data_IF_262666237522
#
_entry.id   IF_262666237522
#
_cell.length_a   1.000
_cell.length_b   1.000
_cell.length_c   1.000
_cell.angle_alpha   90.00
_cell.angle_beta   90.00
_cell.angle_gamma   90.00
#
_symmetry.space_group_name_H-M   'P 1'
#
loop_
_entity.id
_entity.type
_entity.pdbx_description
1 polymer ?
#
# COMPACT_ATOMS: atom_id res chain seq x y z
N UNK A 1 3.02 3.02 -45.33
CA UNK A 1 2.36 1.22 -44.98
C UNK A 1 3.14 1.20 -43.89
N UNK A 2 2.46 1.31 -42.36
CA UNK A 2 2.94 0.51 -41.27
C UNK A 2 2.44 -0.49 -41.59
N UNK A 3 3.09 -1.73 -41.28
CA UNK A 3 2.95 -2.99 -40.85
C UNK A 3 2.29 -3.56 -39.23
N UNK A 4 1.38 -4.28 -40.11
CA UNK A 4 0.71 -4.45 -38.83
C UNK A 4 1.64 -4.72 -37.52
N UNK A 5 1.59 -4.69 -36.39
CA UNK A 5 2.33 -5.48 -35.42
C UNK A 5 1.92 -6.69 -35.27
N UNK A 6 2.75 -7.51 -35.00
CA UNK A 6 2.71 -9.14 -34.54
C UNK A 6 1.54 -9.33 -33.71
N UNK A 7 1.43 -9.96 -33.40
CA UNK A 7 0.40 -10.70 -32.39
C UNK A 7 1.23 -10.28 -30.70
N UNK A 8 2.40 -10.81 -30.98
CA UNK A 8 3.59 -10.65 -29.67
C UNK A 8 4.08 -9.53 -29.38
N UNK A 9 4.18 -8.25 -30.06
CA UNK A 9 4.33 -7.18 -30.07
C UNK A 9 3.16 -6.06 -29.48
N UNK A 10 2.05 -6.65 -29.90
CA UNK A 10 0.46 -6.64 -29.54
C UNK A 10 0.38 -6.56 -27.82
N UNK A 11 0.20 -8.01 -28.07
CA UNK A 11 0.39 -8.22 -26.36
C UNK A 11 1.54 -7.86 -25.57
N UNK A 12 2.29 -7.26 -25.73
CA UNK A 12 3.37 -6.32 -24.56
C UNK A 12 3.18 -5.44 -24.65
N UNK A 13 3.09 -4.54 -26.27
CA UNK A 13 2.19 -3.29 -26.04
C UNK A 13 1.48 -3.06 -24.75
N UNK A 14 0.50 -3.99 -25.33
CA UNK A 14 -1.07 -3.98 -24.27
C UNK A 14 -0.60 -4.22 -23.16
N UNK A 15 0.20 -5.19 -22.33
CA UNK A 15 0.66 -5.76 -20.80
C UNK A 15 1.09 -4.11 -20.42
N UNK A 16 2.00 -3.61 -21.18
CA UNK A 16 3.15 -2.20 -21.06
C UNK A 16 2.08 -1.19 -20.50
N UNK A 17 1.28 -0.67 -21.57
CA UNK A 17 0.22 0.28 -21.50
C UNK A 17 -0.93 -0.14 -20.15
N UNK A 18 -1.05 -1.19 -20.11
CA UNK A 18 -2.62 -1.72 -18.69
C UNK A 18 -1.45 -1.53 -17.15
N UNK A 19 0.26 -2.08 -17.09
CA UNK A 19 0.77 -1.65 -16.02
C UNK A 19 0.82 -0.21 -15.56
N UNK A 20 0.85 0.28 -16.71
CA UNK A 20 1.35 1.92 -16.60
C UNK A 20 0.09 2.33 -16.12
N UNK A 21 -1.30 2.23 -16.40
CA UNK A 21 -1.82 2.45 -16.28
C UNK A 21 -2.88 2.24 -14.39
N UNK A 22 -2.19 0.88 -14.06
CA UNK A 22 -2.69 0.83 -12.67
C UNK A 22 -1.75 1.50 -11.89
N UNK A 23 -0.59 1.96 -12.28
CA UNK A 23 0.84 2.10 -11.58
C UNK A 23 0.30 3.47 -11.39
N UNK A 24 -0.44 4.31 -12.64
CA UNK A 24 -0.96 6.00 -12.30
C UNK A 24 -1.86 5.61 -10.87
N UNK A 25 -2.69 5.08 -11.13
CA UNK A 25 -4.10 4.88 -10.48
C UNK A 25 -3.45 4.93 -9.01
N UNK A 26 -2.57 3.47 -8.45
CA UNK A 26 -2.18 4.02 -7.40
C UNK A 26 -1.16 5.02 -6.78
N UNK A 27 -0.46 5.72 -7.63
CA UNK A 27 0.17 6.65 -7.24
C UNK A 27 -0.35 7.61 -7.06
N UNK A 28 -1.47 7.88 -7.86
CA UNK A 28 -3.02 8.78 -7.06
C UNK A 28 -3.56 8.47 -5.90
N UNK A 29 -3.52 7.57 -5.82
CA UNK A 29 -4.07 6.91 -4.29
C UNK A 29 -3.45 7.60 -3.15
N UNK A 30 -2.49 7.25 -3.84
CA UNK A 30 -1.04 6.92 -2.60
C UNK A 30 -0.87 8.76 -2.54
N UNK A 31 -0.53 9.51 -3.41
CA UNK A 31 -0.87 11.14 -3.05
C UNK A 31 -2.26 11.40 -2.67
N UNK A 32 -3.70 10.78 -2.78
CA UNK A 32 -4.59 11.46 -2.41
C UNK A 32 -4.27 11.06 -0.25
N UNK A 33 -3.40 10.06 -0.13
CA UNK A 33 -3.35 9.34 1.44
C UNK A 33 -2.10 10.17 1.90
N UNK A 34 -1.39 10.89 1.44
CA UNK A 34 -0.19 11.01 1.98
C UNK A 34 0.04 12.67 1.81
N UNK A 35 0.89 13.08 2.70
CA UNK A 35 1.30 14.84 2.66
C UNK A 35 2.81 14.60 2.93
N UNK A 36 3.63 15.56 2.53
CA UNK A 36 4.99 16.06 2.35
C UNK A 36 5.78 15.86 3.40
N UNK A 37 5.23 15.84 4.46
CA UNK A 37 6.23 15.05 5.82
C UNK A 37 5.70 13.48 6.01
N UNK A 38 5.10 13.03 5.68
CA UNK A 38 4.76 11.78 5.36
C UNK A 38 5.42 10.75 4.13
N UNK A 39 5.75 11.35 3.36
CA UNK A 39 6.32 11.15 2.02
C UNK A 39 7.72 11.22 2.60
N UNK A 40 8.55 12.08 2.94
CA UNK A 40 9.90 11.76 3.98
C UNK A 40 10.24 10.85 4.40
N UNK A 41 9.29 11.01 5.37
CA UNK A 41 9.69 9.80 6.34
C UNK A 41 9.23 8.54 5.81
N UNK A 42 8.75 7.80 4.81
CA UNK A 42 8.38 6.64 3.94
C UNK A 42 9.92 6.88 3.61
N UNK A 43 10.53 7.86 2.53
CA UNK A 43 11.63 7.54 2.01
C UNK A 43 12.80 6.92 2.95
N UNK A 44 12.66 7.07 4.31
CA UNK A 44 13.80 6.78 5.43
C UNK A 44 13.74 5.25 6.21
N UNK A 45 12.23 4.30 5.64
CA UNK A 45 12.11 3.28 5.77
C UNK A 45 12.78 2.01 4.50
N UNK A 46 13.21 1.58 5.29
CA UNK A 46 14.10 0.18 4.31
C UNK A 46 12.71 -1.07 4.23
N UNK A 47 13.10 -0.95 2.71
CA UNK A 47 11.97 -2.58 2.23
C UNK A 47 12.14 -3.49 2.62
N UNK A 48 13.50 -3.47 3.47
CA UNK A 48 13.90 -4.97 3.80
C UNK A 48 13.20 -5.21 5.28
N UNK A 49 12.80 -4.37 5.88
CA UNK A 49 12.38 -4.31 6.69
C UNK A 49 10.76 -4.58 6.95
N UNK A 50 9.97 -4.74 6.01
CA UNK A 50 8.74 -5.24 5.58
C UNK A 50 8.61 -6.64 5.26
N UNK A 51 7.87 -7.27 5.92
CA UNK A 51 7.61 -8.88 5.83
C UNK A 51 5.59 -8.73 5.15
N UNK A 52 5.90 -9.32 4.02
CA UNK A 52 4.30 -9.86 3.83
C UNK A 52 3.85 -11.01 4.52
N UNK A 53 2.94 -11.18 5.31
CA UNK A 53 2.99 -12.78 5.63
C UNK A 53 1.95 -12.79 5.44
N UNK A 54 0.95 -12.36 4.66
CA UNK A 54 -0.31 -13.07 4.12
C UNK A 54 -0.65 -11.86 3.00
N UNK A 55 -0.57 -12.35 2.04
CA UNK A 55 -2.18 -11.90 0.65
C UNK A 55 -2.86 -12.45 0.21
N UNK A 56 -4.62 -12.34 0.94
CA UNK A 56 -5.39 -13.44 0.12
C UNK A 56 -6.34 -12.18 -0.01
N UNK A 57 -6.41 -12.15 -1.71
CA UNK A 57 -7.51 -11.61 -2.58
C UNK A 57 -8.76 -11.40 -2.56
N UNK A 58 -8.91 -13.23 -2.24
CA UNK A 58 -10.17 -13.66 -2.31
C UNK A 58 -11.26 -13.50 -0.63
N UNK A 59 -10.51 -13.78 0.58
CA UNK A 59 -10.39 -13.18 1.29
C UNK A 59 -10.39 -11.65 1.89
N UNK A 60 -9.92 -10.74 1.18
CA UNK A 60 -9.83 -9.64 1.15
C UNK A 60 -8.50 -9.27 2.47
N UNK A 61 -7.82 -9.79 2.98
CA UNK A 61 -6.70 -9.78 4.06
C UNK A 61 -5.54 -9.47 3.55
N UNK A 62 -4.80 -8.45 4.32
CA UNK A 62 -3.06 -8.19 3.30
C UNK A 62 -2.42 -7.99 5.29
N UNK A 63 -1.50 -8.90 5.58
CA UNK A 63 -1.01 -8.70 6.92
C UNK A 63 0.40 -8.49 6.56
N UNK A 64 0.94 -7.88 7.21
CA UNK A 64 2.39 -7.45 6.99
C UNK A 64 2.91 -7.05 8.69
N UNK A 65 4.24 -7.35 8.58
CA UNK A 65 4.87 -7.43 9.95
C UNK A 65 6.15 -6.14 9.27
N UNK A 66 6.33 -5.30 10.66
CA UNK A 66 7.64 -4.27 10.20
C UNK A 66 8.57 -4.51 11.54
N UNK A 67 9.78 -5.10 10.99
CA UNK A 67 11.17 -4.66 11.92
C UNK A 67 11.43 -3.64 12.00
N UNK A 68 11.23 -2.72 13.32
CA UNK A 68 11.65 -1.04 12.99
C UNK A 68 12.87 -1.40 14.26
N UNK A 69 13.73 -0.73 13.91
CA UNK A 69 15.17 -0.58 14.47
C UNK A 69 14.82 0.38 15.70
N UNK A 70 14.53 -0.08 17.14
CA UNK A 70 14.04 0.90 18.02
C UNK A 70 12.71 0.87 18.66
N UNK A 71 12.09 -0.16 18.15
CA UNK A 71 10.71 -0.92 19.23
C UNK A 71 10.74 -2.13 20.08
N UNK A 72 10.58 -2.66 21.25
CA UNK A 72 10.71 -3.81 21.02
C UNK A 72 9.68 -4.86 21.09
N UNK A 73 8.88 -4.35 20.07
CA UNK A 73 8.07 -5.23 19.31
C UNK A 73 7.99 -5.08 17.93
N UNK A 74 7.63 -6.23 17.25
CA UNK A 74 7.52 -6.20 15.65
C UNK A 74 6.47 -5.31 15.71
N UNK A 75 5.99 -4.43 14.79
CA UNK A 75 4.81 -3.23 14.78
C UNK A 75 4.09 -4.38 13.48
N UNK A 76 3.01 -4.67 13.41
CA UNK A 76 1.57 -5.55 12.34
C UNK A 76 0.93 -4.43 11.84
N UNK A 77 1.11 -4.81 10.71
CA UNK A 77 -0.34 -4.02 9.67
C UNK A 77 -1.48 -5.01 9.61
N UNK A 78 -2.68 -5.28 9.57
CA UNK A 78 -3.79 -5.96 9.02
C UNK A 78 -4.64 -5.11 8.70
N UNK A 79 -4.98 -5.40 7.40
CA UNK A 79 -6.02 -4.57 6.27
C UNK A 79 -6.69 -5.85 5.78
N UNK A 80 -8.12 -5.26 6.36
CA UNK A 80 -9.59 -6.54 6.43
C UNK A 80 -10.41 -5.29 4.75
N UNK A 81 -10.14 -5.92 4.43
CA UNK A 81 -10.87 -5.10 3.19
C UNK A 81 -12.36 -5.14 2.92
N UNK A 82 -12.68 -6.40 3.40
CA UNK A 82 -14.65 -7.06 3.46
C UNK A 82 -15.22 -5.96 4.93
N UNK A 83 -14.41 -6.07 5.88
CA UNK A 83 -14.74 -5.34 7.56
C UNK A 83 -14.45 -3.69 7.30
N UNK A 84 -13.52 -3.45 6.21
CA UNK A 84 -12.96 -2.03 6.11
C UNK A 84 -12.32 -1.47 7.35
N UNK A 85 -11.49 -2.36 7.69
CA UNK A 85 -10.37 -2.09 8.80
C UNK A 85 -9.10 -2.12 8.10
N UNK A 86 -8.81 -1.23 8.69
CA UNK A 86 -7.10 -1.01 8.85
C UNK A 86 -6.54 -1.46 10.50
N UNK A 87 -6.07 -1.84 10.86
CA UNK A 87 -5.46 -2.07 12.20
C UNK A 87 -3.74 -2.13 12.04
N UNK A 88 -3.55 -1.11 12.35
CA UNK A 88 -1.60 -1.11 12.61
C UNK A 88 -0.91 -0.21 13.86
N UNK A 89 -0.12 -0.51 14.58
CA UNK A 89 0.02 0.01 15.58
C UNK A 89 1.40 0.63 15.44
N UNK A 90 0.74 1.82 15.00
CA UNK A 90 1.56 2.93 15.12
C UNK A 90 1.74 4.34 15.85
N UNK A 91 2.62 4.99 16.77
CA UNK A 91 3.27 5.90 17.65
C UNK A 91 2.85 7.15 16.66
N UNK A 92 3.08 7.46 15.20
CA UNK A 92 2.67 8.47 14.57
C UNK A 92 1.07 8.24 14.34
N UNK A 93 0.26 7.73 14.35
CA UNK A 93 -1.33 7.74 14.48
C UNK A 93 -1.92 7.76 16.06
N UNK A 94 -0.87 7.49 17.11
CA UNK A 94 -1.69 7.75 18.58
C UNK A 94 -1.49 9.19 19.22
N UNK A 95 -0.32 9.97 18.53
CA UNK A 95 -0.17 11.25 18.81
C UNK A 95 -0.57 12.68 18.06
N UNK A 96 -1.50 12.52 16.67
CA UNK A 96 -1.76 13.73 16.22
C UNK A 96 -3.34 13.03 14.92
N UNK A 97 -3.69 11.91 15.24
CA UNK A 97 -4.20 11.66 13.29
C UNK A 97 -5.55 10.85 13.85
N UNK A 98 -6.11 11.24 15.01
CA UNK A 98 -7.68 11.32 14.54
C UNK A 98 -8.50 12.22 13.79
N UNK A 99 -7.89 13.31 13.09
CA UNK A 99 -8.69 13.96 12.12
C UNK A 99 -7.67 13.90 10.83
N UNK A 100 -6.64 13.63 10.61
CA UNK A 100 -5.85 13.26 9.36
C UNK A 100 -6.69 12.59 8.27
N UNK A 101 -6.56 13.24 7.10
CA UNK A 101 -6.86 12.53 5.92
C UNK A 101 -5.95 11.89 5.44
N UNK A 102 -4.77 11.13 6.19
CA UNK A 102 -3.68 10.93 5.70
C UNK A 102 -2.96 9.65 6.56
N UNK A 103 -2.44 8.08 5.47
CA UNK A 103 -1.62 7.37 6.31
C UNK A 103 -0.63 7.40 6.76
N UNK A 104 -0.48 6.64 7.56
CA UNK A 104 1.05 6.59 7.79
C UNK A 104 2.06 6.41 7.31
N UNK A 105 3.54 6.97 7.57
CA UNK A 105 4.21 6.46 7.13
C UNK A 105 4.73 5.13 6.42
N UNK A 106 4.30 3.95 7.33
CA UNK A 106 4.51 2.37 7.00
C UNK A 106 3.15 2.17 5.84
N UNK A 107 1.97 2.69 6.00
CA UNK A 107 1.42 1.86 5.33
C UNK A 107 1.43 2.29 3.76
N UNK A 108 2.01 4.04 3.57
CA UNK A 108 2.38 4.41 2.13
C UNK A 108 3.53 3.62 1.80
N UNK A 109 4.34 3.17 2.72
CA UNK A 109 5.64 2.13 2.90
C UNK A 109 5.28 1.13 1.94
N UNK A 110 4.35 0.35 2.64
CA UNK A 110 3.79 -1.38 2.18
C UNK A 110 2.93 -1.22 0.86
N UNK A 111 2.23 -0.05 0.80
CA UNK A 111 1.80 0.14 -0.75
C UNK A 111 2.43 -0.14 -2.24
N UNK A 112 3.60 1.26 -1.73
CA UNK A 112 4.58 1.10 -2.38
C UNK A 112 5.84 -0.05 -2.71
N UNK A 113 5.86 -0.95 -1.84
CA UNK A 113 6.62 -2.33 -2.43
C UNK A 113 5.39 -3.22 -2.78
N UNK A 114 4.04 -2.97 -2.25
CA UNK A 114 3.37 -3.78 -3.00
C UNK A 114 2.79 -3.23 -4.62
N UNK A 115 3.09 -2.43 -4.59
CA UNK A 115 3.16 -1.07 -6.40
C UNK A 115 4.12 -1.96 -7.19
N UNK A 116 5.06 -2.37 -6.39
CA UNK A 116 6.46 -3.07 -7.74
C UNK A 116 6.26 -4.79 -7.69
N UNK A 117 5.82 -5.13 -6.27
CA UNK A 117 6.00 -6.21 -6.39
C UNK A 117 4.58 -7.17 -6.93
N UNK A 118 2.98 -6.36 -6.89
CA UNK A 118 2.08 -7.25 -6.79
C UNK A 118 1.22 -5.74 -6.97
N UNK A 119 1.11 -5.43 -8.37
CA UNK A 119 0.53 -3.93 -8.53
C UNK A 119 -0.84 -4.40 -8.63
N UNK A 120 -1.62 -5.30 -8.63
CA UNK A 120 -2.89 -5.56 -8.85
C UNK A 120 -3.65 -5.81 -7.80
N UNK A 121 -2.97 -6.83 -7.01
CA UNK A 121 -3.50 -6.43 -5.45
C UNK A 121 -3.03 -5.14 -4.53
N UNK A 122 -2.30 -4.48 -4.84
CA UNK A 122 -2.09 -3.44 -4.55
C UNK A 122 -3.50 -2.08 -5.01
N UNK A 123 -3.71 -2.44 -5.92
CA UNK A 123 -4.45 -1.31 -6.16
C UNK A 123 -6.24 -1.66 -5.32
N UNK A 124 -6.15 -3.52 -5.84
CA UNK A 124 -7.30 -3.51 -5.17
C UNK A 124 -7.90 -3.72 -3.78
N UNK A 125 -6.65 -3.20 -2.93
CA UNK A 125 -6.67 -2.70 -1.89
C UNK A 125 -6.95 -1.64 -1.16
N UNK A 126 -6.38 -0.81 -2.06
CA UNK A 126 -6.17 0.81 -1.79
C UNK A 126 -7.26 1.43 -2.24
N UNK A 127 -8.02 1.04 -3.80
CA UNK A 127 -9.48 1.67 -4.14
C UNK A 127 -10.68 1.64 -2.79
N UNK A 128 -10.68 0.61 -1.70
CA UNK A 128 -11.98 0.54 -1.36
C UNK A 128 -11.44 0.54 0.62
N UNK A 129 -10.20 1.28 0.71
CA UNK A 129 -9.90 1.48 2.04
C UNK A 129 -9.70 3.02 1.78
N UNK A 130 -9.97 3.58 2.65
CA UNK A 130 -10.22 4.92 3.29
C UNK A 130 -9.30 5.22 4.87
N UNK A 131 -8.77 6.37 5.20
CA UNK A 131 -8.30 6.79 6.28
C UNK A 131 -9.31 6.64 7.32
N UNK A 132 -10.61 6.82 7.63
CA UNK A 132 -11.53 6.19 8.32
C UNK A 132 -11.94 5.44 8.70
N UNK A 133 -11.15 3.87 8.07
CA UNK A 133 -11.13 3.02 8.16
C UNK A 133 -10.13 2.36 9.54
N UNK A 134 -9.19 3.06 10.06
CA UNK A 134 -8.72 3.03 11.09
C UNK A 134 -8.97 2.60 12.44
N UNK A 135 -8.24 1.28 12.59
CA UNK A 135 -8.58 1.18 14.47
C UNK A 135 -7.11 0.86 14.92
N UNK A 136 -7.16 1.40 16.40
CA UNK A 136 -6.39 1.71 17.06
C UNK A 136 -6.16 0.02 18.02
N UNK A 137 -5.52 -1.09 17.75
CA UNK A 137 -5.40 -1.99 18.84
C UNK A 137 -4.74 -1.20 20.45
N UNK A 138 -6.19 -1.35 21.14
CA UNK A 138 -6.48 -0.85 22.55
C UNK A 138 -6.04 -2.71 22.62
N UNK A 139 -4.54 -2.96 23.21
CA UNK A 139 -4.43 -3.78 24.30
C UNK A 139 -3.93 -3.02 25.36
#
# INVERSE_FOLDING_TARGET
>A
MEEPLSFLDWELSFHEDYSKTINAKISQLLKKYSDKKTLYKTAGLSDSSFHLERLDFQQGILECSIDSKGFSHTSKILIDRNNKVISHRCDEFKSSNRNSKSFCSHLIKLFLILQEEEPIEALYFLEDISVNDYESFLE
#
